data_IF_597560827710
#
_entry.id   IF_597560827710
#
_cell.length_a   1.000
_cell.length_b   1.000
_cell.length_c   1.000
_cell.angle_alpha   90.00
_cell.angle_beta   90.00
_cell.angle_gamma   90.00
#
_symmetry.space_group_name_H-M   'P 1'
#
loop_
_entity.id
_entity.type
_entity.pdbx_description
1 polymer ?
#
# COMPACT_ATOMS: atom_id res chain seq x y z
N UNK A 1 -5.96 18.09 -6.15
CA UNK A 1 -4.53 17.69 -5.69
C UNK A 1 -4.59 16.82 -4.88
N UNK A 2 -3.34 15.65 -5.24
CA UNK A 2 -3.60 14.72 -4.26
C UNK A 2 -2.50 15.41 -2.85
N UNK A 3 -2.84 15.00 -1.60
CA UNK A 3 -2.23 15.15 -0.39
C UNK A 3 -1.01 14.80 -0.10
N UNK A 4 0.00 15.31 0.06
CA UNK A 4 1.30 14.37 0.49
C UNK A 4 1.11 14.67 1.70
N UNK A 5 2.08 13.55 2.70
CA UNK A 5 2.57 13.25 3.74
C UNK A 5 4.15 13.12 3.09
N UNK A 6 4.84 13.98 4.43
CA UNK A 6 6.35 13.94 4.68
C UNK A 6 6.33 12.37 5.21
N UNK A 7 7.66 12.12 5.41
CA UNK A 7 8.12 10.35 5.83
C UNK A 7 8.33 10.17 7.08
N UNK A 8 8.24 11.90 7.84
CA UNK A 8 8.42 11.88 9.20
C UNK A 8 7.53 11.58 9.73
N UNK A 9 5.88 12.37 9.12
CA UNK A 9 4.76 12.53 9.59
C UNK A 9 4.12 11.24 9.20
N UNK A 10 4.13 10.50 8.41
CA UNK A 10 4.22 9.15 7.94
C UNK A 10 4.37 7.96 9.19
N UNK A 11 5.65 8.48 9.36
CA UNK A 11 6.41 7.50 10.50
C UNK A 11 5.73 7.17 12.04
N UNK A 12 5.24 9.10 11.73
CA UNK A 12 4.40 9.24 13.36
C UNK A 12 3.21 8.81 13.33
N UNK A 13 2.41 9.34 12.54
CA UNK A 13 0.54 8.87 12.34
C UNK A 13 0.68 7.16 11.94
N UNK A 14 1.58 5.97 11.74
CA UNK A 14 1.42 4.76 11.20
C UNK A 14 2.06 4.00 12.72
N UNK A 15 3.12 4.63 13.32
CA UNK A 15 3.65 4.48 14.18
C UNK A 15 4.52 3.00 13.78
N UNK A 16 5.44 3.31 12.61
CA UNK A 16 6.40 2.53 12.14
C UNK A 16 7.57 3.06 12.20
N UNK A 17 8.74 2.34 12.26
CA UNK A 17 9.99 2.53 12.39
C UNK A 17 10.23 2.58 10.69
N UNK A 18 11.55 3.64 10.58
CA UNK A 18 11.95 4.13 9.21
C UNK A 18 12.75 2.48 9.00
N UNK A 19 13.19 1.30 9.25
CA UNK A 19 13.50 0.47 8.85
C UNK A 19 12.37 -0.44 8.80
N UNK A 20 11.31 -0.76 8.87
CA UNK A 20 10.09 -1.10 8.33
C UNK A 20 9.55 -0.79 7.26
N UNK A 21 9.49 0.59 7.13
CA UNK A 21 9.66 1.37 6.11
C UNK A 21 10.61 1.22 4.53
N UNK A 22 11.83 0.91 5.02
CA UNK A 22 12.80 0.72 4.28
C UNK A 22 12.67 -0.76 4.01
N UNK A 23 12.03 -1.97 5.01
CA UNK A 23 12.47 -3.11 4.59
C UNK A 23 11.41 -3.23 3.41
N UNK A 24 9.88 -2.79 3.99
CA UNK A 24 8.95 -2.60 2.70
C UNK A 24 9.35 -2.43 1.13
N UNK A 25 10.14 -1.33 1.38
CA UNK A 25 10.83 -0.85 -0.04
C UNK A 25 11.91 -2.07 -0.58
N UNK A 26 12.02 -2.60 -0.18
CA UNK A 26 13.24 -3.45 -0.71
C UNK A 26 12.49 -4.83 -1.47
N UNK A 27 11.45 -5.02 -0.27
CA UNK A 27 10.42 -6.37 -1.00
C UNK A 27 9.73 -5.44 -1.59
N UNK A 28 9.56 -4.48 -2.69
CA UNK A 28 8.72 -4.06 -3.11
C UNK A 28 7.71 -3.72 -2.72
N UNK A 29 6.78 -3.78 -1.46
CA UNK A 29 5.52 -3.83 -0.77
C UNK A 29 4.95 -2.29 -1.08
N UNK A 30 5.83 -1.42 -1.48
CA UNK A 30 5.30 -0.01 -1.64
C UNK A 30 6.30 0.61 -2.64
N UNK A 31 5.55 1.13 -3.94
CA UNK A 31 6.08 1.06 -5.13
C UNK A 31 6.62 2.38 -5.32
N UNK A 32 7.91 2.40 -5.62
CA UNK A 32 9.08 3.14 -5.63
C UNK A 32 8.85 4.31 -6.17
N UNK A 33 8.42 4.81 -7.05
CA UNK A 33 7.64 6.06 -7.90
C UNK A 33 6.99 6.89 -6.24
N UNK A 34 6.36 6.16 -5.51
CA UNK A 34 5.50 6.93 -4.19
C UNK A 34 6.51 7.88 -3.48
N UNK A 35 8.57 7.31 -3.72
CA UNK A 35 8.93 7.99 -2.74
C UNK A 35 9.20 9.04 -3.49
N UNK A 36 8.65 10.10 -3.19
CA UNK A 36 8.80 11.42 -4.17
C UNK A 36 10.16 12.05 -3.59
N UNK A 37 10.92 12.52 -3.62
CA UNK A 37 12.21 13.59 -3.17
C UNK A 37 11.96 14.85 -3.30
N UNK A 38 12.01 15.73 -2.58
CA UNK A 38 11.58 17.19 -3.05
C UNK A 38 12.37 17.44 -2.01
N UNK A 39 13.20 19.13 -2.42
CA UNK A 39 14.37 20.06 -2.19
C UNK A 39 12.94 20.81 -1.30
N UNK A 40 13.60 20.80 0.09
CA UNK A 40 12.80 22.10 1.09
C UNK A 40 14.18 22.86 2.01
N UNK A 41 14.02 23.62 2.52
CA UNK A 41 14.53 24.73 2.88
C UNK A 41 15.93 24.41 3.19
N UNK A 42 15.14 23.45 4.23
CA UNK A 42 16.39 22.47 5.20
C UNK A 42 17.01 21.55 4.56
N UNK A 43 16.75 21.27 2.91
CA UNK A 43 17.67 20.02 2.73
C UNK A 43 16.59 19.41 1.20
N UNK A 44 17.03 17.90 1.59
CA UNK A 44 15.66 17.18 1.12
C UNK A 44 14.95 16.23 2.04
N UNK A 45 13.97 15.83 1.28
CA UNK A 45 12.38 15.26 2.34
C UNK A 45 11.68 14.57 1.48
N UNK A 46 11.10 13.32 1.80
CA UNK A 46 10.04 12.28 0.91
C UNK A 46 9.47 12.89 1.37
N UNK A 47 8.41 12.84 0.19
CA UNK A 47 6.91 12.65 0.41
C UNK A 47 6.33 11.72 -0.40
N UNK A 48 5.36 11.04 -0.12
CA UNK A 48 4.42 10.39 -0.16
C UNK A 48 2.88 10.61 -0.52
N UNK A 49 2.09 10.08 -1.43
CA UNK A 49 0.29 10.58 -1.79
C UNK A 49 0.30 9.65 -0.44
N UNK A 50 -0.81 10.95 -0.06
CA UNK A 50 -1.11 10.30 1.79
C UNK A 50 -2.09 9.24 1.80
N UNK A 51 -3.09 9.28 1.00
CA UNK A 51 -4.19 8.31 1.39
C UNK A 51 -3.61 7.04 0.86
N UNK A 52 -3.10 6.68 -0.54
CA UNK A 52 -2.46 5.88 -0.88
C UNK A 52 -1.17 5.21 0.19
N UNK A 53 -0.23 5.59 0.83
CA UNK A 53 0.65 5.34 1.25
C UNK A 53 0.25 4.87 2.84
N UNK A 54 -1.15 5.60 3.46
CA UNK A 54 -1.89 5.31 4.57
C UNK A 54 -2.41 3.98 4.73
N UNK A 55 -3.24 3.56 3.64
CA UNK A 55 -4.05 2.41 3.37
C UNK A 55 -2.63 1.03 3.36
N UNK A 56 -1.87 1.72 2.30
CA UNK A 56 -1.05 0.50 2.18
C UNK A 56 -0.04 -0.28 3.43
N UNK A 57 0.27 1.28 4.46
CA UNK A 57 0.64 0.58 5.49
C UNK A 57 -0.70 -0.10 6.64
N UNK A 58 -1.80 0.32 6.81
CA UNK A 58 -2.55 -0.40 7.15
C UNK A 58 -2.69 -1.91 6.45
N UNK A 59 -2.87 -2.24 5.38
CA UNK A 59 -2.85 -3.70 4.65
C UNK A 59 -1.55 -4.41 5.07
N UNK A 60 -0.12 -3.62 4.82
CA UNK A 60 0.84 -4.88 5.28
C UNK A 60 0.75 -5.03 6.90
N UNK A 61 0.58 -3.93 8.24
CA UNK A 61 0.24 -4.19 9.44
C UNK A 61 -0.51 -4.81 9.53
N UNK A 62 -1.84 -5.11 9.25
CA UNK A 62 -2.89 -6.13 9.00
C UNK A 62 -2.56 -7.36 8.97
N UNK A 63 -2.14 -8.12 7.64
CA UNK A 63 -1.30 -9.50 7.20
C UNK A 63 -0.42 -10.10 7.91
N UNK A 64 0.32 -8.94 8.92
CA UNK A 64 1.38 -9.56 9.78
C UNK A 64 1.06 -10.51 10.63
N UNK A 65 -0.12 -10.47 11.08
CA UNK A 65 -0.66 -11.10 11.93
C UNK A 65 -0.95 -12.84 11.51
N UNK A 66 -0.85 -12.57 10.34
CA UNK A 66 -1.19 -13.96 9.86
C UNK A 66 -0.17 -14.59 8.55
N UNK A 67 0.26 -14.38 7.94
CA UNK A 67 1.06 -14.39 6.17
C UNK A 67 2.62 -13.61 6.46
N UNK A 68 3.84 -14.18 6.33
CA UNK A 68 4.77 -13.94 5.65
C UNK A 68 4.77 -12.84 5.28
N UNK A 69 6.07 -12.06 5.11
CA UNK A 69 6.44 -10.67 4.05
C UNK A 69 6.38 -11.15 2.75
N UNK A 70 7.34 -12.49 2.64
CA UNK A 70 7.37 -13.41 1.39
C UNK A 70 5.98 -13.62 0.86
N UNK A 71 5.16 -14.07 0.89
CA UNK A 71 3.42 -14.02 0.58
C UNK A 71 3.02 -12.69 0.10
N UNK A 72 3.24 -11.75 0.86
CA UNK A 72 2.67 -10.42 0.28
C UNK A 72 3.27 -10.09 -0.82
N UNK A 73 4.78 -10.03 -0.85
CA UNK A 73 5.35 -9.24 -2.54
C UNK A 73 4.50 -9.86 -3.43
N UNK A 74 4.14 -11.31 -3.18
CA UNK A 74 3.10 -11.89 -4.72
C UNK A 74 1.84 -10.93 -4.79
N UNK A 75 1.59 -10.84 -4.29
CA UNK A 75 0.03 -10.16 -3.73
C UNK A 75 0.13 -8.53 -4.29
N UNK A 76 0.82 -8.25 -3.83
CA UNK A 76 1.09 -5.82 -4.16
C UNK A 76 2.03 -6.46 -5.74
N UNK A 77 2.99 -7.23 -6.19
CA UNK A 77 3.83 -7.56 -7.05
C UNK A 77 2.50 -7.82 -8.63
N UNK A 78 1.36 -8.28 -8.03
CA UNK A 78 0.42 -8.30 -9.23
C UNK A 78 -0.15 -6.79 -8.78
N UNK A 79 0.09 -6.31 -10.05
CA UNK A 79 -0.52 -4.74 -10.58
C UNK A 79 -2.15 -4.72 -10.74
N UNK A 80 -2.41 -5.48 -9.98
CA UNK A 80 -3.94 -4.77 -10.10
C UNK A 80 -4.32 -3.48 -10.02
N UNK A 81 -4.83 -2.64 -10.97
CA UNK A 81 -4.86 -1.51 -10.65
C UNK A 81 -5.90 -0.91 -9.95
N UNK A 82 -6.25 0.24 -9.21
CA UNK A 82 -6.77 0.51 -8.30
C UNK A 82 -8.65 0.30 -8.90
N UNK A 83 -8.49 0.97 -10.12
CA UNK A 83 -9.70 0.54 -10.95
C UNK A 83 -10.33 -0.67 -10.57
N UNK A 84 -9.50 -2.09 -10.70
CA UNK A 84 -10.25 -3.45 -10.46
C UNK A 84 -10.38 -3.57 -8.93
N UNK A 85 -9.52 -3.14 -8.15
CA UNK A 85 -10.00 -3.47 -6.54
C UNK A 85 -11.17 -2.94 -6.53
N UNK A 86 -11.53 -1.60 -6.76
CA UNK A 86 -12.70 -1.07 -6.64
C UNK A 86 -14.52 -1.55 -7.63
N UNK A 87 -13.64 -2.19 -8.58
CA UNK A 87 -14.21 -3.05 -9.59
C UNK A 87 -15.23 -4.29 -9.03
N UNK A 88 -14.26 -4.81 -7.97
CA UNK A 88 -14.17 -6.15 -7.19
C UNK A 88 -15.35 -5.99 -6.33
N UNK A 89 -15.30 -4.63 -5.38
CA UNK A 89 -15.59 -4.00 -4.33
C UNK A 89 -17.42 -4.37 -4.91
N UNK A 90 -17.70 -3.35 -6.18
CA UNK A 90 -18.55 -3.04 -6.68
C UNK A 90 -19.46 -4.10 -7.04
N UNK A 91 -18.55 -4.86 -7.55
CA UNK A 91 -19.58 -6.13 -8.51
C UNK A 91 -19.60 -7.47 -7.12
N UNK A 92 -19.01 -7.33 -6.12
CA UNK A 92 -19.61 -8.08 -4.76
C UNK A 92 -20.88 -7.25 -4.26
N UNK A 93 -20.97 -5.50 -4.38
CA UNK A 93 -21.86 -5.13 -3.49
C UNK A 93 -22.94 -5.21 -4.65
N UNK A 94 -23.00 -5.70 -5.56
CA UNK A 94 -24.21 -5.35 -6.69
C UNK A 94 -24.31 -7.05 -7.05
N UNK A 95 -23.94 -8.16 -6.55
CA UNK A 95 -24.96 -9.22 -6.64
C UNK A 95 -24.48 -9.45 -7.81
N UNK A 96 -23.45 -9.30 -8.79
CA UNK A 96 -23.16 -9.50 -10.13
C UNK A 96 -22.12 -10.68 -10.01
N UNK A 97 -20.73 -11.17 -8.62
CA UNK A 97 -20.43 -12.32 -9.08
C UNK A 97 -20.68 -12.90 -7.33
N UNK A 98 -20.73 -14.09 -7.61
CA UNK A 98 -21.11 -14.73 -6.46
C UNK A 98 -20.02 -15.50 -5.91
N UNK A 99 -20.07 -15.84 -4.44
CA UNK A 99 -18.53 -16.05 -3.72
C UNK A 99 -18.20 -17.76 -4.19
N UNK A 100 -18.98 -18.07 -4.66
CA UNK A 100 -18.90 -19.43 -5.44
C UNK A 100 -17.51 -19.14 -6.40
N UNK A 101 -17.71 -18.33 -7.61
CA UNK A 101 -16.78 -17.99 -8.42
C UNK A 101 -15.22 -17.53 -8.34
N UNK A 102 -15.37 -17.13 -7.04
CA UNK A 102 -14.06 -16.50 -6.52
C UNK A 102 -13.30 -17.69 -6.01
N UNK A 103 -13.43 -18.88 -5.16
CA UNK A 103 -13.18 -20.29 -4.99
C UNK A 103 -12.61 -20.77 -5.86
N UNK A 104 -12.73 -20.58 -7.52
CA UNK A 104 -12.59 -21.44 -8.22
C UNK A 104 -11.13 -20.70 -8.84
N UNK A 105 -10.51 -19.54 -8.36
CA UNK A 105 -9.45 -19.09 -8.80
C UNK A 105 -8.10 -18.96 -7.84
N UNK A 106 -8.60 -19.48 -6.51
CA UNK A 106 -8.13 -19.94 -5.08
C UNK A 106 -6.98 -20.83 -5.31
#
# INVERSE_FOLDING_TARGET
MEELISKKDLLIETNISYGQLYRWKRKKLIPEDWFMKKSTYTGHETFFPREKILERIEQILNMKDGASLDDLAGKFSSDIPEEMVRRKDELLNHQILSKEIISLYE
#
